data_IF_455781121801
#
_entry.id   IF_455781121801
#
_cell.length_a   1.000
_cell.length_b   1.000
_cell.length_c   1.000
_cell.angle_alpha   90.00
_cell.angle_beta   90.00
_cell.angle_gamma   90.00
#
_symmetry.space_group_name_H-M   'P 1'
#
loop_
_entity.id
_entity.type
_entity.pdbx_description
1 polymer ?
#
# COMPACT_ATOMS: atom_id res chain seq x y z
N UNK A 1 10.37 -13.12 -7.96
CA UNK A 1 9.13 -13.10 -7.15
C UNK A 1 8.13 -13.06 -8.00
N UNK A 2 6.91 -13.90 -8.01
CA UNK A 2 5.95 -13.74 -8.67
C UNK A 2 4.74 -13.15 -7.73
N UNK A 3 4.81 -13.58 -6.35
CA UNK A 3 4.12 -12.89 -5.51
C UNK A 3 3.98 -11.26 -5.35
N UNK A 4 5.35 -10.65 -5.62
CA UNK A 4 5.08 -8.95 -5.33
C UNK A 4 4.45 -8.61 -6.51
N UNK A 5 4.03 -8.97 -7.96
CA UNK A 5 3.72 -8.46 -8.71
C UNK A 5 2.62 -8.83 -8.73
N UNK A 6 1.91 -9.63 -8.19
CA UNK A 6 0.24 -10.31 -8.26
C UNK A 6 -0.09 -9.14 -7.15
N UNK A 7 0.49 -8.95 -5.68
CA UNK A 7 0.11 -8.31 -4.83
C UNK A 7 -0.21 -6.50 -5.05
N UNK A 8 0.71 -6.04 -6.01
CA UNK A 8 1.08 -4.75 -6.54
C UNK A 8 0.08 -4.69 -7.24
N UNK A 9 -0.44 -5.65 -8.29
CA UNK A 9 -1.73 -5.66 -8.99
C UNK A 9 -3.03 -5.80 -8.47
N UNK A 10 -2.96 -6.53 -7.61
CA UNK A 10 -4.41 -6.51 -6.09
C UNK A 10 -4.46 -5.29 -5.75
N UNK A 11 -3.33 -4.83 -4.97
CA UNK A 11 -3.41 -3.32 -4.26
C UNK A 11 -4.09 -2.07 -5.82
N UNK A 12 -3.40 -2.34 -6.87
CA UNK A 12 -3.95 -0.95 -8.38
C UNK A 12 -5.45 -1.45 -8.28
N UNK A 13 -6.16 -2.72 -8.37
CA UNK A 13 -6.85 -2.61 -8.56
C UNK A 13 -8.36 -2.08 -7.43
N UNK A 14 -7.33 -2.24 -6.24
CA UNK A 14 -8.56 -1.65 -4.87
C UNK A 14 -9.01 -0.24 -5.38
N UNK A 15 -7.69 0.76 -5.62
CA UNK A 15 -7.55 1.94 -6.01
C UNK A 15 -8.71 2.16 -7.22
N UNK A 16 -8.33 1.13 -8.06
CA UNK A 16 -9.45 1.36 -9.25
C UNK A 16 -10.76 1.51 -9.06
N UNK A 17 -11.30 0.25 -8.47
CA UNK A 17 -12.54 0.18 -7.57
C UNK A 17 -13.27 1.51 -6.70
N UNK A 18 -12.09 2.02 -5.91
CA UNK A 18 -12.74 2.64 -4.80
C UNK A 18 -11.93 4.20 -5.72
N UNK A 19 -12.49 4.59 -6.42
CA UNK A 19 -12.38 5.79 -6.93
C UNK A 19 -11.92 7.06 -6.18
N UNK A 20 -12.14 7.26 -4.47
CA UNK A 20 -12.20 7.67 -3.81
C UNK A 20 -10.33 8.77 -3.93
N UNK A 21 -10.06 9.81 -4.23
CA UNK A 21 -8.65 9.74 -4.28
C UNK A 21 -7.63 9.55 -3.56
N UNK A 22 -6.90 8.74 -3.65
CA UNK A 22 -5.32 7.93 -3.48
C UNK A 22 -5.33 8.70 -1.92
N UNK A 23 -5.35 9.89 -2.11
CA UNK A 23 -4.98 11.18 -0.62
C UNK A 23 -6.40 10.12 0.43
N UNK A 24 -7.61 10.61 -0.15
CA UNK A 24 -8.52 10.03 0.66
C UNK A 24 -8.37 8.42 1.56
N UNK A 25 -7.76 7.19 0.48
CA UNK A 25 -7.46 6.41 0.80
C UNK A 25 -6.45 6.48 1.89
N UNK A 26 -5.37 7.25 1.84
CA UNK A 26 -4.33 7.02 2.47
C UNK A 26 -4.62 7.33 3.78
N UNK A 27 -5.44 8.55 3.68
CA UNK A 27 -6.22 9.35 5.32
C UNK A 27 -7.23 8.19 6.18
N UNK A 28 -7.42 7.75 4.98
CA UNK A 28 -8.00 6.12 5.72
C UNK A 28 -7.37 4.77 6.66
N UNK A 29 -6.25 5.07 5.60
CA UNK A 29 -5.37 3.55 6.45
C UNK A 29 -4.43 4.39 7.25
N UNK A 30 -4.16 5.48 7.23
CA UNK A 30 -3.08 6.02 7.83
C UNK A 30 -3.91 6.49 9.45
N UNK A 31 -4.39 5.35 10.12
CA UNK A 31 -5.08 5.75 11.13
C UNK A 31 -4.17 6.14 11.76
N UNK A 32 -3.20 6.11 12.28
CA UNK A 32 -2.28 7.21 12.99
C UNK A 32 -1.89 8.09 12.81
N UNK A 33 -2.18 8.63 11.81
CA UNK A 33 -1.87 10.07 11.56
C UNK A 33 -0.54 10.72 11.70
N UNK A 34 0.60 9.68 11.52
CA UNK A 34 2.00 9.77 11.33
C UNK A 34 2.58 10.59 10.13
N UNK A 35 1.52 10.81 9.18
CA UNK A 35 2.00 10.97 7.69
C UNK A 35 2.85 9.97 7.04
N UNK A 36 2.66 8.57 7.17
CA UNK A 36 3.20 7.13 6.31
C UNK A 36 2.41 6.03 6.91
N UNK A 37 2.68 5.58 5.90
CA UNK A 37 2.04 3.60 5.65
C UNK A 37 2.75 3.09 5.74
N UNK A 38 3.37 2.06 7.31
CA UNK A 38 4.08 1.21 7.32
C UNK A 38 3.64 0.23 7.20
N UNK A 39 4.05 -1.29 7.48
CA UNK A 39 3.67 -2.45 7.45
C UNK A 39 2.65 -2.68 8.06
N UNK A 40 2.09 -2.24 9.02
CA UNK A 40 1.28 -2.44 9.89
C UNK A 40 -0.24 -2.33 8.78
N UNK A 41 0.29 -1.28 9.27
CA UNK A 41 -0.76 -0.59 7.87
C UNK A 41 -1.24 -1.05 6.92
N UNK A 42 -0.18 -1.57 6.09
CA UNK A 42 -0.45 -2.22 4.55
C UNK A 42 -1.29 -3.52 5.08
N UNK A 43 -0.60 -4.27 6.26
CA UNK A 43 -1.65 -5.34 6.69
C UNK A 43 -2.77 -5.23 6.79
N UNK A 44 -3.23 -4.08 7.64
CA UNK A 44 -4.58 -4.05 8.13
C UNK A 44 -5.30 -3.88 6.14
N UNK A 45 -4.81 -3.03 5.05
CA UNK A 45 -5.18 -3.21 4.17
C UNK A 45 -5.62 -4.27 3.27
N UNK A 46 -4.47 -5.29 3.94
CA UNK A 46 -4.61 -6.33 3.07
C UNK A 46 -5.51 -7.44 3.21
N UNK A 47 -5.84 -7.23 4.66
CA UNK A 47 -6.40 -7.88 5.55
C UNK A 47 -8.28 -7.70 5.17
N UNK A 48 -8.21 -6.33 4.72
CA UNK A 48 -9.28 -5.86 4.26
C UNK A 48 -9.54 -5.85 3.20
N UNK A 49 -8.94 -6.14 2.57
CA UNK A 49 -9.43 -6.45 1.27
C UNK A 49 -9.16 -8.35 0.97
N UNK A 50 -8.77 -8.93 1.51
CA UNK A 50 -9.20 -10.27 1.79
C UNK A 50 -7.23 -10.95 0.68
N UNK A 51 -6.58 -9.77 1.37
CA UNK A 51 -5.16 -10.22 0.51
C UNK A 51 -4.36 -10.57 1.43
N UNK A 52 -3.18 -12.10 0.99
CA UNK A 52 -2.26 -12.43 1.66
C UNK A 52 -1.37 -11.14 2.10
N UNK A 53 -1.28 -11.27 3.29
CA UNK A 53 -0.31 -10.14 4.27
C UNK A 53 1.04 -10.70 4.52
N UNK A 54 1.75 -11.24 3.35
CA UNK A 54 3.14 -11.53 3.50
C UNK A 54 4.03 -10.68 4.06
N UNK A 55 4.81 -10.81 5.28
CA UNK A 55 5.71 -9.88 5.84
C UNK A 55 6.86 -9.76 5.04
N UNK A 56 7.13 -10.30 4.43
CA UNK A 56 8.72 -10.52 3.11
C UNK A 56 8.31 -9.42 2.26
N UNK A 57 7.13 -9.94 1.79
CA UNK A 57 6.70 -9.16 0.55
C UNK A 57 6.27 -7.71 1.33
N UNK A 58 5.62 -7.41 1.63
CA UNK A 58 4.86 -6.31 2.27
C UNK A 58 6.18 -5.57 2.19
N UNK A 59 7.36 -5.81 3.32
CA UNK A 59 8.79 -5.20 2.99
C UNK A 59 9.65 -5.22 2.33
N UNK A 60 9.28 -6.11 1.55
CA UNK A 60 9.66 -5.63 -0.39
C UNK A 60 9.40 -4.92 -0.87
N UNK A 61 7.74 -4.51 -0.60
CA UNK A 61 7.29 -3.19 -1.34
C UNK A 61 7.63 -2.04 -0.78
N UNK A 62 7.92 -1.86 0.61
CA UNK A 62 8.15 -0.64 1.21
C UNK A 62 10.05 -0.19 1.49
N UNK A 63 10.12 -1.49 0.88
CA UNK A 63 11.77 -1.53 0.33
C UNK A 63 11.74 -0.34 -0.86
N UNK A 64 11.06 -0.88 -2.16
CA UNK A 64 11.35 -1.18 -3.26
C UNK A 64 10.51 0.83 -3.64
N UNK A 65 9.39 1.11 -2.85
CA UNK A 65 8.71 2.15 -3.20
C UNK A 65 8.65 3.29 -2.10
N UNK A 66 8.80 3.18 -0.77
CA UNK A 66 8.96 3.57 0.20
C UNK A 66 10.60 4.05 0.40
N UNK A 67 10.54 4.40 1.76
CA UNK A 67 11.46 4.57 2.75
C UNK A 67 11.79 4.40 3.92
N UNK A 68 12.87 3.71 4.42
CA UNK A 68 13.06 3.45 5.71
C UNK A 68 11.74 2.01 6.11
N UNK A 69 11.26 1.36 5.15
CA UNK A 69 9.87 0.45 5.77
C UNK A 69 8.94 0.97 5.84
N UNK A 70 8.59 2.70 5.19
CA UNK A 70 7.30 2.36 5.38
C UNK A 70 7.31 3.98 4.10
N UNK A 71 6.18 4.32 3.63
CA UNK A 71 5.85 5.06 2.27
C UNK A 71 4.85 6.46 3.02
N UNK A 72 5.50 7.51 2.38
CA UNK A 72 4.91 8.97 2.63
C UNK A 72 3.95 9.02 1.60
N UNK A 73 2.76 10.06 1.27
CA UNK A 73 1.89 9.85 0.89
C UNK A 73 1.89 10.36 -0.76
N UNK A 74 3.67 10.54 -1.05
CA UNK A 74 3.70 10.75 -2.32
C UNK A 74 4.15 9.52 -2.78
N UNK A 75 5.28 8.77 -2.30
CA UNK A 75 5.44 7.78 -2.44
C UNK A 75 4.45 6.71 -3.03
N UNK A 76 3.37 6.74 -1.70
CA UNK A 76 2.09 5.92 -1.98
C UNK A 76 0.87 6.39 -3.46
N UNK A 77 1.01 7.82 -3.99
CA UNK A 77 -0.12 8.27 -4.46
C UNK A 77 1.23 7.90 -6.42
N UNK A 78 2.53 7.84 -6.33
CA UNK A 78 3.11 7.39 -7.01
C UNK A 78 3.13 5.83 -7.09
N UNK A 79 3.17 4.99 -6.32
CA UNK A 79 3.07 3.57 -5.92
C UNK A 79 1.36 3.19 -7.40
N UNK A 80 0.74 3.81 -7.21
CA UNK A 80 -0.71 3.81 -7.62
C UNK A 80 -0.77 4.87 -8.48
N UNK A 81 -0.27 5.58 -9.33
CA UNK A 81 -0.06 6.20 -10.06
C UNK A 81 0.55 5.74 -11.42
N UNK A 82 2.12 5.15 -11.22
CA UNK A 82 2.79 4.62 -11.58
C UNK A 82 1.96 3.05 -12.30
N UNK A 83 1.73 3.41 -14.05
CA UNK A 83 1.05 2.28 -14.80
C UNK A 83 1.83 1.09 -14.66
#
# INVERSE_FOLDING_TARGET
>A
MQLMGELKSQLKKITITDKSRIDSMFLRYNKDRLGYIDLDNLKDICHKVHLPADEDVLNALLDEQGTNGKMDLEQFRRFFESN
#
